data_IF_443451292341
#
_entry.id   IF_443451292341
#
_cell.length_a   1.000
_cell.length_b   1.000
_cell.length_c   1.000
_cell.angle_alpha   90.00
_cell.angle_beta   90.00
_cell.angle_gamma   90.00
#
_symmetry.space_group_name_H-M   'P 1'
#
loop_
_entity.id
_entity.type
_entity.pdbx_description
1 polymer ?
#
# COMPACT_ATOMS: atom_id res chain seq x y z
N UNK A 1 22.02 11.39 3.19
CA UNK A 1 22.51 9.80 3.76
C UNK A 1 20.72 9.60 3.14
N UNK A 2 20.43 8.34 2.51
CA UNK A 2 19.27 7.96 2.33
C UNK A 2 19.04 7.63 3.93
N UNK A 3 17.86 7.60 4.34
CA UNK A 3 17.07 6.99 5.42
C UNK A 3 16.65 5.97 5.47
N UNK A 4 17.35 4.63 6.04
CA UNK A 4 16.50 3.30 6.20
C UNK A 4 15.77 2.89 6.98
N UNK A 5 14.40 2.51 6.55
CA UNK A 5 13.34 2.19 7.66
C UNK A 5 12.91 0.53 7.57
N UNK A 6 12.83 -0.01 8.56
CA UNK A 6 12.86 -1.17 8.69
C UNK A 6 11.40 -1.71 9.59
N UNK A 7 10.81 -2.38 9.08
CA UNK A 7 9.36 -2.86 9.61
C UNK A 7 9.02 -4.08 9.53
N UNK A 8 7.57 -4.88 9.61
CA UNK A 8 6.80 -5.90 9.02
C UNK A 8 5.52 -5.58 8.71
N UNK A 9 5.30 -5.99 7.91
CA UNK A 9 3.62 -6.21 7.61
C UNK A 9 2.80 -6.60 8.96
N UNK A 10 2.08 -5.75 9.45
CA UNK A 10 1.94 -5.61 10.97
C UNK A 10 2.66 -5.95 12.25
N UNK A 11 1.86 -6.00 13.38
CA UNK A 11 3.01 -6.30 14.34
C UNK A 11 2.42 -6.65 15.80
N UNK A 12 0.90 -7.34 15.38
CA UNK A 12 0.56 -7.92 15.98
C UNK A 12 0.41 -9.34 16.20
N UNK A 13 1.59 -10.25 16.81
CA UNK A 13 1.93 -11.49 16.33
C UNK A 13 1.96 -12.53 17.91
N UNK A 14 1.26 -12.95 18.31
CA UNK A 14 1.13 -14.15 19.53
C UNK A 14 2.61 -14.78 19.69
N UNK A 15 3.24 -14.93 18.55
CA UNK A 15 4.19 -16.16 18.62
C UNK A 15 5.69 -15.30 18.62
N UNK A 16 5.17 -13.83 18.95
CA UNK A 16 6.47 -13.12 19.36
C UNK A 16 6.49 -12.97 20.91
N UNK A 17 6.17 -13.18 21.74
CA UNK A 17 5.81 -13.25 23.14
C UNK A 17 7.21 -13.82 23.60
N UNK A 18 7.86 -13.17 24.52
CA UNK A 18 9.15 -13.73 24.75
C UNK A 18 10.19 -13.12 23.76
N UNK A 19 9.96 -12.94 22.82
CA UNK A 19 11.00 -12.55 21.92
C UNK A 19 11.07 -10.81 21.52
N UNK A 20 9.91 -10.49 21.04
CA UNK A 20 9.80 -8.99 20.84
C UNK A 20 9.33 -8.27 22.13
N UNK A 21 7.94 -9.30 22.47
CA UNK A 21 6.84 -8.72 23.58
C UNK A 21 6.44 -9.66 24.51
N UNK A 22 6.51 -8.60 25.68
CA UNK A 22 6.13 -9.18 27.46
C UNK A 22 5.07 -10.02 27.36
N UNK A 23 4.98 -10.54 28.08
CA UNK A 23 3.80 -11.48 29.02
C UNK A 23 2.93 -10.53 30.02
N UNK A 24 2.72 -9.40 29.62
CA UNK A 24 2.00 -8.21 30.37
C UNK A 24 0.72 -8.40 29.78
N UNK A 25 -0.37 -9.00 30.23
CA UNK A 25 -1.75 -9.36 29.81
C UNK A 25 -2.32 -7.42 28.89
N UNK A 26 -1.84 -6.98 29.54
CA UNK A 26 -2.71 -5.44 29.50
C UNK A 26 -1.64 -5.12 28.20
N UNK A 27 -1.05 -5.59 27.76
CA UNK A 27 -0.18 -5.29 26.55
C UNK A 27 -0.12 -4.33 25.23
N UNK A 28 0.46 -3.09 24.66
CA UNK A 28 0.41 -2.91 24.12
C UNK A 28 1.67 -2.82 22.66
N UNK A 29 0.38 -3.83 22.04
CA UNK A 29 1.53 -4.30 20.54
C UNK A 29 1.78 -3.78 20.22
N UNK A 30 1.55 -2.48 19.62
CA UNK A 30 2.51 -1.52 19.03
C UNK A 30 3.89 -0.48 19.71
N UNK A 31 3.15 -0.29 21.00
CA UNK A 31 4.43 0.65 21.87
C UNK A 31 5.12 -0.30 21.81
N UNK A 32 5.07 -1.49 22.06
CA UNK A 32 6.36 -2.63 22.28
C UNK A 32 7.67 -2.93 20.93
N UNK A 33 6.61 -2.67 19.87
CA UNK A 33 7.05 -3.04 18.51
C UNK A 33 7.95 -1.79 18.29
N UNK A 34 7.20 -1.03 18.57
CA UNK A 34 8.04 0.51 17.95
C UNK A 34 9.53 0.83 18.79
N UNK A 35 9.84 0.17 20.07
CA UNK A 35 11.08 -0.02 20.64
C UNK A 35 11.77 -0.89 19.56
N UNK A 36 11.74 -1.25 19.08
CA UNK A 36 12.67 -1.98 18.23
C UNK A 36 12.73 -1.80 16.67
N UNK A 37 11.46 -1.47 16.02
CA UNK A 37 11.87 -1.09 14.90
C UNK A 37 11.37 0.71 14.35
N UNK A 38 11.66 0.90 13.93
CA UNK A 38 11.14 2.31 13.30
C UNK A 38 9.96 2.94 12.15
N UNK A 39 9.52 1.58 11.77
CA UNK A 39 8.53 1.45 11.00
C UNK A 39 7.49 0.65 11.00
N UNK A 40 6.04 0.13 10.32
CA UNK A 40 5.56 -1.06 10.35
C UNK A 40 3.92 -0.85 9.18
N UNK A 41 4.30 -1.52 8.18
CA UNK A 41 2.70 -1.63 7.28
C UNK A 41 1.79 -1.57 8.39
N UNK A 42 0.91 -0.74 7.60
CA UNK A 42 -0.64 -1.18 8.36
C UNK A 42 -1.30 -2.14 7.35
N UNK A 43 -1.95 -3.29 7.05
CA UNK A 43 -2.23 -3.94 6.04
C UNK A 43 -3.52 -4.21 6.58
N UNK A 44 -4.45 -3.83 7.64
CA UNK A 44 -5.65 -4.07 7.44
C UNK A 44 -6.68 -3.23 6.83
N UNK A 45 -6.31 -1.89 6.14
CA UNK A 45 -6.86 -1.41 5.74
C UNK A 45 -7.28 -1.48 4.70
N UNK A 46 -6.72 -2.36 3.93
CA UNK A 46 -6.40 -3.05 2.48
C UNK A 46 -7.94 -3.29 2.26
N UNK A 47 -8.64 -4.33 3.21
CA UNK A 47 -9.95 -5.24 2.66
C UNK A 47 -10.89 -4.38 3.29
N UNK A 48 -11.52 -3.05 2.17
CA UNK A 48 -12.33 -2.39 2.74
C UNK A 48 -14.07 -2.14 2.37
N UNK A 49 -13.58 -3.15 1.20
CA UNK A 49 -15.13 -2.92 0.10
C UNK A 49 -15.16 -5.00 0.33
N UNK A 50 -16.57 -4.27 1.03
CA UNK A 50 -17.65 -5.62 1.15
C UNK A 50 -19.00 -5.34 0.36
N UNK A 51 -19.45 -6.76 -0.90
CA UNK A 51 -20.31 -6.03 -1.84
C UNK A 51 -19.61 -4.96 -2.86
N UNK A 52 -20.90 -4.31 -3.42
CA UNK A 52 -20.79 -3.47 -4.10
C UNK A 52 -20.93 -2.18 -3.63
N UNK A 53 -21.72 -1.57 -2.46
CA UNK A 53 -21.36 -0.16 -1.89
C UNK A 53 -21.18 -0.45 -0.65
N UNK A 54 -20.80 -1.34 0.27
CA UNK A 54 -20.31 -1.56 1.74
C UNK A 54 -19.15 -1.30 1.51
N UNK A 55 -18.95 0.33 1.82
CA UNK A 55 -16.92 0.68 2.12
C UNK A 55 -16.71 0.63 3.33
N UNK A 56 -15.79 0.25 4.24
CA UNK A 56 -15.28 0.57 5.68
C UNK A 56 -14.11 1.26 5.73
N UNK A 57 -14.69 2.31 6.34
CA UNK A 57 -13.43 3.56 7.02
C UNK A 57 -12.22 3.15 8.30
N UNK A 58 -11.35 3.47 8.38
CA UNK A 58 -10.84 3.20 9.66
C UNK A 58 -11.61 4.16 11.15
N UNK A 59 -11.98 3.57 11.74
CA UNK A 59 -12.27 3.67 13.07
C UNK A 59 -11.51 4.30 13.56
N UNK A 60 -11.73 6.06 13.97
CA UNK A 60 -10.94 7.06 14.76
C UNK A 60 -10.78 6.73 15.96
N UNK A 61 -10.97 5.77 16.37
CA UNK A 61 -10.47 5.33 18.05
C UNK A 61 -8.98 4.29 17.61
N UNK A 62 -9.44 3.80 17.20
CA UNK A 62 -7.88 2.95 16.40
C UNK A 62 -6.81 3.66 15.80
N UNK A 63 -7.42 4.58 15.06
CA UNK A 63 -6.52 5.87 14.63
C UNK A 63 -5.29 6.23 15.37
N UNK A 64 -6.59 6.84 16.83
CA UNK A 64 -5.82 7.76 17.86
C UNK A 64 -5.04 6.93 18.63
N UNK A 65 -5.84 5.71 18.89
CA UNK A 65 -4.48 4.27 19.70
C UNK A 65 -3.35 4.16 18.82
N UNK A 66 -3.51 3.75 17.69
CA UNK A 66 -1.90 4.14 16.84
C UNK A 66 -0.95 5.17 17.07
N UNK A 67 -1.57 6.70 16.69
CA UNK A 67 -0.76 7.65 17.40
C UNK A 67 -0.50 7.71 18.46
N UNK A 68 -1.04 7.44 19.61
CA UNK A 68 -0.45 7.17 20.86
C UNK A 68 0.32 6.60 21.37
N UNK A 69 0.45 5.11 20.73
CA UNK A 69 1.49 4.22 20.56
C UNK A 69 2.93 4.26 20.01
N UNK A 70 3.06 5.79 19.26
CA UNK A 70 4.31 5.74 18.69
C UNK A 70 5.20 6.67 18.95
N UNK A 71 6.43 7.34 18.70
CA UNK A 71 7.16 8.21 18.59
C UNK A 71 6.68 9.17 17.44
N UNK A 72 6.91 10.28 17.25
CA UNK A 72 6.43 11.51 16.18
C UNK A 72 7.75 10.45 15.12
N UNK A 73 8.84 10.09 15.36
CA UNK A 73 9.72 9.83 14.34
C UNK A 73 9.42 8.06 13.93
N UNK A 74 8.12 7.69 14.44
CA UNK A 74 8.02 6.23 13.72
C UNK A 74 6.69 6.65 12.52
N UNK A 75 7.33 5.63 11.62
CA UNK A 75 7.04 5.80 10.22
C UNK A 75 5.74 4.69 10.16
N UNK A 76 4.68 4.68 9.48
CA UNK A 76 3.72 4.19 9.03
C UNK A 76 2.87 3.91 7.32
N UNK A 77 3.98 2.73 6.64
CA UNK A 77 3.29 2.57 5.38
C UNK A 77 2.37 1.76 5.25
N UNK A 78 1.15 1.99 4.97
CA UNK A 78 -0.03 2.03 4.67
C UNK A 78 -0.59 1.44 3.14
N UNK A 79 -0.86 0.11 3.25
CA UNK A 79 -2.17 -0.48 1.81
C UNK A 79 -3.35 0.18 1.72
N UNK A 80 -3.47 1.32 0.58
CA UNK A 80 -4.62 2.21 0.75
C UNK A 80 -5.55 0.69 -0.16
N UNK A 81 -6.93 1.28 0.37
CA UNK A 81 -8.08 0.36 0.40
C UNK A 81 -8.61 -0.24 -0.92
N UNK A 82 -8.45 -1.70 -1.23
CA UNK A 82 -8.56 -2.51 -2.23
C UNK A 82 -9.86 -1.50 -3.53
N UNK A 83 -11.36 -1.36 -2.60
CA UNK A 83 -11.60 -0.34 -2.87
C UNK A 83 -11.37 0.72 -4.88
N UNK A 84 -10.15 1.34 -4.28
CA UNK A 84 -9.51 2.15 -4.98
C UNK A 84 -9.02 1.14 -6.20
N UNK A 85 -8.30 0.24 -5.87
CA UNK A 85 -7.24 -0.79 -6.84
C UNK A 85 -8.08 -1.93 -7.52
N UNK A 86 -9.02 -1.96 -6.99
CA UNK A 86 -10.01 -3.93 -7.80
C UNK A 86 -10.59 -2.44 -8.97
N UNK A 87 -10.44 -3.65 -10.14
CA UNK A 87 -11.26 -2.92 -11.08
C UNK A 87 -12.32 -3.68 -11.17
N UNK A 88 -12.77 -4.91 -10.60
CA UNK A 88 -13.76 -5.89 -10.43
C UNK A 88 -13.98 -5.88 -9.53
N UNK A 89 -15.31 -6.17 -8.89
CA UNK A 89 -15.93 -6.95 -7.49
C UNK A 89 -15.46 -8.29 -7.53
N UNK A 90 -15.16 -8.81 -6.67
CA UNK A 90 -14.98 -10.29 -6.52
C UNK A 90 -16.29 -10.87 -6.44
N UNK A 91 -16.59 -12.22 -7.01
CA UNK A 91 -17.25 -13.02 -7.30
C UNK A 91 -17.81 -13.73 -6.56
N UNK A 92 -19.04 -14.05 -5.81
CA UNK A 92 -19.18 -15.02 -5.03
C UNK A 92 -19.68 -16.41 -5.89
N UNK A 93 -19.89 -16.44 -6.85
CA UNK A 93 -20.51 -17.49 -7.84
C UNK A 93 -19.41 -17.66 -9.22
N UNK A 94 -19.10 -18.82 -9.51
CA UNK A 94 -18.57 -18.85 -10.93
C UNK A 94 -18.74 -18.88 -12.07
N UNK A 95 -19.93 -18.94 -12.44
CA UNK A 95 -20.79 -18.42 -13.49
C UNK A 95 -21.48 -16.85 -13.72
N UNK A 96 -20.61 -16.24 -12.89
CA UNK A 96 -21.47 -14.55 -13.24
C UNK A 96 -20.30 -13.90 -14.03
N UNK A 97 -20.46 -12.71 -14.94
CA UNK A 97 -19.48 -12.02 -15.44
C UNK A 97 -19.35 -11.11 -14.24
N UNK A 98 -18.04 -10.62 -14.52
CA UNK A 98 -17.35 -9.78 -13.61
C UNK A 98 -18.31 -8.58 -13.99
N UNK A 99 -18.04 -8.21 -12.41
CA UNK A 99 -18.95 -6.89 -12.22
C UNK A 99 -17.50 -5.68 -12.05
N UNK A 100 -17.79 -4.87 -12.69
CA UNK A 100 -16.74 -3.63 -12.48
C UNK A 100 -17.26 -2.90 -11.25
N UNK A 101 -15.81 -2.73 -10.75
CA UNK A 101 -15.86 -1.87 -9.23
C UNK A 101 -16.06 -0.37 -9.93
N UNK A 102 -17.47 0.32 -8.98
CA UNK A 102 -17.54 1.73 -9.62
C UNK A 102 -16.34 3.14 -9.07
N UNK A 103 -16.18 2.24 -8.29
CA UNK A 103 -15.31 2.87 -6.73
C UNK A 103 -13.49 2.65 -7.44
N UNK A 104 -13.05 2.08 -8.47
CA UNK A 104 -12.26 1.70 -9.23
C UNK A 104 -11.49 3.59 -9.65
N UNK A 105 -10.48 3.20 -9.18
CA UNK A 105 -9.97 4.86 -8.98
C UNK A 105 -10.21 6.31 -8.33
N UNK A 106 -11.23 6.24 -7.42
CA UNK A 106 -12.61 7.49 -6.73
C UNK A 106 -11.18 8.32 -5.85
N UNK A 107 -10.91 9.37 -6.42
CA UNK A 107 -10.23 10.38 -5.78
C UNK A 107 -10.86 10.72 -4.71
N UNK A 108 -12.46 11.01 -4.28
CA UNK A 108 -13.19 11.13 -3.26
C UNK A 108 -13.02 10.01 -2.04
N UNK A 109 -13.00 8.57 -2.31
CA UNK A 109 -13.16 7.45 -1.87
C UNK A 109 -11.26 7.89 -0.75
N UNK A 110 -10.39 8.22 -1.55
CA UNK A 110 -9.06 8.16 -1.53
C UNK A 110 -9.03 9.10 -0.73
N UNK A 111 -9.49 10.72 -0.70
CA UNK A 111 -9.42 11.43 0.20
C UNK A 111 -10.23 11.44 1.53
N UNK A 112 -11.42 10.71 1.37
CA UNK A 112 -12.40 10.26 3.06
C UNK A 112 -11.45 9.07 3.21
N UNK A 113 -10.68 7.92 3.02
CA UNK A 113 -9.50 7.69 3.85
C UNK A 113 -8.57 8.30 4.22
N UNK A 114 -8.30 9.24 3.67
CA UNK A 114 -6.73 10.06 3.95
C UNK A 114 -7.60 11.24 5.18
N UNK A 115 -8.45 11.66 5.20
CA UNK A 115 -8.81 12.09 6.19
C UNK A 115 -9.36 11.53 7.24
N UNK A 116 -9.91 10.23 7.46
CA UNK A 116 -9.92 9.22 8.66
C UNK A 116 -9.09 8.87 8.78
N UNK A 117 -7.78 8.99 8.80
CA UNK A 117 -6.53 8.87 9.61
C UNK A 117 -5.47 10.03 9.72
N UNK A 118 -6.60 11.01 10.01
CA UNK A 118 -5.73 12.78 9.64
C UNK A 118 -4.49 12.39 11.05
N UNK A 119 -5.33 11.90 12.33
CA UNK A 119 -3.96 11.88 13.46
C UNK A 119 -2.99 11.48 12.90
N UNK A 120 -2.51 10.49 12.13
CA UNK A 120 -1.86 10.09 11.67
C UNK A 120 -0.66 10.61 10.31
N UNK A 121 -1.36 11.50 10.13
CA UNK A 121 -0.46 12.32 8.92
C UNK A 121 1.05 12.72 8.93
N UNK A 122 1.32 13.07 10.44
CA UNK A 122 2.93 13.52 10.54
C UNK A 122 3.18 12.60 10.82
N UNK A 123 3.02 11.00 11.15
CA UNK A 123 3.58 9.46 10.90
C UNK A 123 3.78 8.90 9.41
N UNK A 124 3.28 9.46 8.20
CA UNK A 124 2.78 8.05 7.40
C UNK A 124 4.40 8.31 6.96
N UNK A 125 4.60 7.28 6.13
CA UNK A 125 5.27 6.92 5.04
C UNK A 125 5.00 6.56 4.26
N UNK A 126 5.37 5.81 2.93
CA UNK A 126 5.01 5.85 1.43
C UNK A 126 2.93 5.06 1.86
N UNK A 127 1.80 5.46 1.03
CA UNK A 127 0.74 5.07 0.77
C UNK A 127 0.91 4.29 -0.29
N UNK A 128 0.78 3.05 -0.19
CA UNK A 128 0.99 1.62 -1.22
C UNK A 128 -0.79 1.81 -2.12
N UNK A 129 -0.90 2.28 -3.11
CA UNK A 129 -1.21 1.23 -4.00
C UNK A 129 -0.91 0.08 -4.67
N UNK A 130 -1.99 -0.87 -4.08
CA UNK A 130 -1.22 -2.50 -4.41
C UNK A 130 -2.34 -3.00 -5.31
N UNK A 131 -2.23 -3.19 -6.81
CA UNK A 131 -2.85 -3.96 -7.88
C UNK A 131 -2.89 -4.98 -7.60
N UNK A 132 -4.41 -5.93 -7.97
CA UNK A 132 -3.80 -7.42 -8.32
C UNK A 132 -3.37 -7.42 -9.66
N UNK A 133 -3.14 -9.02 -10.06
CA UNK A 133 -2.74 -8.98 -11.65
C UNK A 133 -3.95 -8.52 -12.59
N UNK A 134 -3.48 -7.83 -13.43
CA UNK A 134 -4.21 -7.43 -14.86
C UNK A 134 -4.24 -7.64 -15.77
N UNK A 135 -4.96 -9.15 -16.23
CA UNK A 135 -5.41 -9.55 -17.49
C UNK A 135 -5.74 -8.58 -18.62
N UNK A 136 -6.09 -9.16 -19.57
CA UNK A 136 -6.83 -8.35 -20.32
C UNK A 136 -8.15 -8.38 -20.29
N UNK A 137 -9.03 -9.14 -19.47
CA UNK A 137 -10.30 -9.21 -19.27
C UNK A 137 -10.74 -7.71 -18.16
N UNK A 138 -9.30 -7.64 -17.36
CA UNK A 138 -9.51 -6.62 -16.09
C UNK A 138 -8.90 -5.22 -16.75
N UNK A 139 -8.10 -4.99 -17.92
CA UNK A 139 -7.04 -4.00 -18.54
C UNK A 139 -6.70 -3.98 -19.59
N UNK A 140 -6.77 -4.03 -20.72
CA UNK A 140 -6.77 -4.55 -22.38
C UNK A 140 -5.15 -4.28 -22.17
N UNK A 141 -4.62 -2.85 -21.69
CA UNK A 141 -2.52 -2.80 -22.05
C UNK A 141 -1.98 -2.40 -21.02
N UNK A 142 -1.16 -2.13 -20.81
CA UNK A 142 -0.15 -1.05 -19.79
C UNK A 142 -0.83 0.08 -20.34
N UNK A 143 -0.41 0.34 -21.94
CA UNK A 143 -0.79 1.83 -21.71
C UNK A 143 -2.43 2.05 -21.47
N UNK A 144 -3.35 1.54 -21.65
CA UNK A 144 -4.67 1.93 -20.99
C UNK A 144 -4.46 1.82 -19.23
N UNK A 145 -4.14 1.24 -18.37
CA UNK A 145 -3.78 1.68 -17.45
C UNK A 145 -2.84 2.64 -17.00
N UNK A 146 -2.05 3.27 -17.34
CA UNK A 146 -1.52 4.34 -17.73
C UNK A 146 -1.66 5.41 -17.68
N UNK A 147 -3.04 5.70 -18.90
CA UNK A 147 -3.80 6.81 -18.71
C UNK A 147 -4.67 6.71 -18.03
N UNK A 148 -5.29 6.01 -17.63
CA UNK A 148 -6.22 5.68 -16.28
C UNK A 148 -5.90 6.32 -14.88
N UNK A 149 -4.43 6.24 -14.72
CA UNK A 149 -3.85 6.21 -13.71
C UNK A 149 -3.58 7.45 -13.41
N UNK A 150 -3.00 7.97 -14.80
CA UNK A 150 -2.51 9.13 -14.51
C UNK A 150 -3.34 10.53 -14.30
N UNK A 151 -4.78 10.22 -14.78
CA UNK A 151 -5.87 11.29 -14.34
C UNK A 151 -6.07 11.74 -13.02
N UNK A 152 -6.20 10.22 -12.46
CA UNK A 152 -6.31 9.46 -10.72
C UNK A 152 -5.12 10.25 -10.24
N UNK A 153 -3.41 10.08 -10.21
CA UNK A 153 -2.68 10.97 -9.99
C UNK A 153 -2.40 12.32 -9.71
N UNK A 154 -3.09 13.16 -11.02
CA UNK A 154 -3.02 14.41 -10.99
C UNK A 154 -3.39 15.18 -9.97
N UNK A 155 -4.34 14.69 -9.26
CA UNK A 155 -5.49 14.82 -8.15
C UNK A 155 -5.32 14.51 -6.38
N UNK A 156 -3.43 13.77 -6.77
CA UNK A 156 -3.14 13.11 -5.49
C UNK A 156 -3.04 14.26 -4.58
N UNK A 157 -2.97 14.40 -3.58
CA UNK A 157 -2.30 15.17 -2.58
C UNK A 157 -1.27 15.53 -2.47
N UNK A 158 -0.51 16.15 -2.91
CA UNK A 158 1.45 16.75 -2.83
C UNK A 158 1.95 16.26 -1.82
N UNK A 159 1.31 16.37 -0.44
CA UNK A 159 2.21 16.55 0.72
C UNK A 159 2.32 14.48 1.06
N UNK A 160 1.29 14.05 0.48
CA UNK A 160 2.17 12.53 1.15
C UNK A 160 2.76 11.43 -0.45
N UNK A 161 3.69 10.74 0.49
CA UNK A 161 4.36 9.60 -0.69
C UNK A 161 3.15 8.81 -1.08
N UNK A 162 3.15 8.00 -2.54
CA UNK A 162 2.72 7.24 -3.05
C UNK A 162 3.07 6.57 -3.92
N UNK A 163 3.20 5.10 -3.55
CA UNK A 163 3.81 4.09 -4.02
C UNK A 163 3.22 2.91 -4.88
N UNK A 164 3.44 2.52 -5.98
CA UNK A 164 2.49 1.63 -6.83
C UNK A 164 3.39 0.06 -6.55
N UNK A 165 2.67 -0.77 -6.26
CA UNK A 165 2.79 -2.61 -6.24
C UNK A 165 1.96 -2.76 -7.48
N UNK A 166 2.60 -3.40 -7.94
CA UNK A 166 2.14 -4.13 -9.37
C UNK A 166 2.59 -5.68 -9.47
N UNK A 167 1.57 -6.20 -10.06
CA UNK A 167 1.31 -7.78 -9.60
C UNK A 167 1.46 -8.79 -11.46
N UNK A 168 2.22 -7.54 -12.37
CA UNK A 168 2.26 -7.63 -13.62
C UNK A 168 3.89 -7.85 -13.92
N UNK A 169 4.39 -8.76 -13.91
CA UNK A 169 5.78 -8.98 -14.16
C UNK A 169 5.88 -8.11 -15.63
N UNK A 170 5.06 -7.79 -16.09
CA UNK A 170 5.69 -7.57 -17.91
C UNK A 170 5.28 -6.08 -17.72
N UNK A 171 4.93 -5.38 -16.85
CA UNK A 171 4.62 -4.24 -16.42
C UNK A 171 6.02 -3.31 -16.65
N UNK A 172 7.12 -4.43 -15.73
CA UNK A 172 8.29 -3.67 -15.10
C UNK A 172 9.26 -3.42 -16.42
N UNK A 173 8.95 -2.28 -17.06
CA UNK A 173 9.71 -1.94 -18.27
C UNK A 173 9.82 -0.39 -18.19
N UNK A 174 10.65 0.16 -19.45
CA UNK A 174 11.25 1.30 -18.85
C UNK A 174 9.92 2.50 -18.78
N UNK A 175 8.92 2.12 -19.62
CA UNK A 175 7.78 3.24 -19.82
C UNK A 175 6.88 3.51 -18.70
N UNK A 176 6.85 2.18 -17.81
CA UNK A 176 6.47 2.21 -16.80
C UNK A 176 7.41 3.07 -15.85
N UNK A 177 8.83 2.72 -15.50
CA UNK A 177 9.49 3.58 -14.47
C UNK A 177 9.62 4.82 -14.94
N UNK A 178 9.73 5.03 -15.60
CA UNK A 178 9.43 6.65 -17.01
C UNK A 178 8.29 7.10 -16.57
N UNK A 179 6.81 6.30 -16.62
CA UNK A 179 5.29 6.78 -16.06
C UNK A 179 5.71 7.39 -14.05
N UNK A 180 6.51 6.54 -13.11
CA UNK A 180 6.48 6.37 -12.17
C UNK A 180 7.43 7.81 -11.83
N UNK A 181 8.15 7.98 -12.37
CA UNK A 181 9.78 9.32 -12.39
C UNK A 181 8.84 10.57 -12.70
N UNK A 182 7.62 10.39 -13.35
CA UNK A 182 7.03 11.91 -14.41
C UNK A 182 5.57 11.70 -12.94
N UNK A 183 5.68 11.31 -12.88
CA UNK A 183 4.58 11.72 -11.70
C UNK A 183 4.58 11.11 -10.31
N UNK A 184 5.94 11.69 -10.02
CA UNK A 184 6.70 11.58 -8.34
C UNK A 184 6.09 10.36 -7.53
N UNK A 185 5.82 8.89 -8.44
CA UNK A 185 5.44 8.05 -7.28
C UNK A 185 6.87 7.15 -7.09
N UNK A 186 6.71 6.34 -6.08
CA UNK A 186 7.64 5.47 -5.82
C UNK A 186 6.76 3.87 -6.41
N UNK A 187 8.05 2.84 -6.38
CA UNK A 187 8.05 1.59 -7.07
C UNK A 187 8.23 0.88 -5.09
N UNK A 188 6.58 -0.22 -5.55
CA UNK A 188 7.16 -1.07 -4.26
C UNK A 188 7.88 -2.17 -4.68
N UNK A 189 8.99 -2.71 -4.47
CA UNK A 189 9.75 -3.70 -4.92
C UNK A 189 9.10 -4.57 -4.51
N UNK A 190 9.04 -5.81 -4.97
CA UNK A 190 8.83 -6.89 -4.12
C UNK A 190 8.83 -8.33 -4.36
N UNK A 191 9.66 -9.06 -3.32
CA UNK A 191 10.09 -10.58 -3.49
C UNK A 191 9.04 -11.36 -3.42
N UNK A 192 8.87 -12.69 -4.57
CA UNK A 192 7.42 -13.66 -4.76
C UNK A 192 6.65 -12.97 -5.50
N UNK A 193 5.57 -14.03 -5.55
CA UNK A 193 4.26 -13.70 -6.58
C UNK A 193 4.84 -14.02 -7.91
N UNK A 194 5.17 -14.51 -8.39
CA UNK A 194 6.41 -14.81 -9.76
C UNK A 194 6.29 -13.42 -10.04
N UNK A 195 6.86 -12.31 -9.47
CA UNK A 195 7.54 -11.26 -9.84
C UNK A 195 9.13 -11.53 -10.50
N UNK A 196 9.84 -10.97 -11.14
CA UNK A 196 10.90 -10.65 -11.01
C UNK A 196 12.27 -10.48 -9.69
N UNK A 197 13.51 -11.14 -9.80
CA UNK A 197 14.26 -10.90 -8.22
C UNK A 197 14.34 -9.44 -8.48
N UNK A 198 14.05 -8.65 -6.75
CA UNK A 198 14.38 -7.27 -6.85
C UNK A 198 15.80 -7.14 -7.57
N UNK A 199 16.91 -7.10 -7.32
CA UNK A 199 18.22 -6.89 -7.69
C UNK A 199 18.21 -6.80 -9.12
N UNK A 200 17.22 -7.49 -9.68
CA UNK A 200 17.84 -7.22 -11.53
C UNK A 200 16.68 -6.20 -11.98
N UNK A 201 15.40 -6.01 -11.37
CA UNK A 201 14.64 -4.93 -11.76
C UNK A 201 15.63 -3.55 -11.50
N UNK A 202 15.91 -3.51 -9.95
CA UNK A 202 16.47 -2.89 -9.38
C UNK A 202 17.66 -2.26 -10.02
N UNK A 203 18.95 -3.08 -10.91
CA UNK A 203 19.59 -2.76 -11.16
C UNK A 203 19.89 -2.31 -12.75
N UNK A 204 18.75 -2.29 -13.58
CA UNK A 204 18.02 -1.97 -14.73
C UNK A 204 17.44 -0.54 -14.79
N UNK A 205 16.40 -0.68 -13.74
CA UNK A 205 15.82 0.78 -13.65
C UNK A 205 16.14 1.93 -12.50
N UNK A 206 17.18 1.54 -11.86
CA UNK A 206 17.76 2.25 -10.63
C UNK A 206 17.87 4.01 -10.78
N UNK A 207 18.24 4.53 -11.97
CA UNK A 207 18.06 5.50 -12.88
C UNK A 207 16.53 5.95 -12.68
N UNK A 208 15.50 5.76 -12.83
CA UNK A 208 14.48 6.59 -12.61
C UNK A 208 13.56 6.44 -11.36
N UNK A 209 14.62 6.32 -10.19
CA UNK A 209 14.26 5.89 -8.98
C UNK A 209 14.72 7.03 -8.09
N UNK A 210 14.01 7.83 -7.98
CA UNK A 210 14.39 9.53 -7.37
C UNK A 210 14.65 9.69 -5.46
N UNK A 211 13.45 9.91 -5.13
CA UNK A 211 13.68 10.71 -3.78
C UNK A 211 12.90 8.81 -2.83
N UNK A 212 12.56 8.13 -3.29
CA UNK A 212 12.15 7.04 -2.40
C UNK A 212 11.80 5.70 -3.08
N UNK A 213 11.88 4.26 -2.51
CA UNK A 213 11.52 3.22 -2.78
C UNK A 213 10.64 2.21 -1.13
N UNK A 214 9.30 1.20 -1.83
CA UNK A 214 9.13 0.44 -0.72
C UNK A 214 9.82 -1.18 -1.09
N UNK A 215 10.71 -1.82 -0.17
CA UNK A 215 11.04 -2.96 -0.54
C UNK A 215 9.88 -3.97 0.83
N UNK A 216 9.55 -4.86 -0.04
CA UNK A 216 8.48 -5.85 0.24
C UNK A 216 9.55 -7.36 0.26
N UNK A 217 9.42 -7.89 1.39
CA UNK A 217 9.94 -9.54 1.40
C UNK A 217 8.71 -10.43 1.72
N UNK A 218 8.75 -11.15 1.32
CA UNK A 218 7.50 -12.58 1.22
C UNK A 218 8.59 -13.59 2.01
N UNK A 219 8.44 -14.48 3.01
CA UNK A 219 9.09 -15.68 3.00
C UNK A 219 8.46 -16.79 2.72
#
# INVERSE_FOLDING_TARGET
MAELRIGTCGWKYESWKGLLYSDNPDINYLKEYSAYYNSVEIPQWFFSLYGINNIIMPQSYVVKNYKESVTPQFKFSIKLPNTITLTHLNKSDIDQQPVLNPHFLSIDLLKEFIDSIEPLHKNLGPLMFQFEYLNKEKMKSQFEFQGLFREFVSNLPERFLFAIETRNPNYLNETYFQFLRDNKLGHVFMQGYDMPPIYETYDRYKDYIKDYTVIRLHG
#
